data_IF_879157449722
#
_entry.id   IF_879157449722
#
_cell.length_a   1.000
_cell.length_b   1.000
_cell.length_c   1.000
_cell.angle_alpha   90.00
_cell.angle_beta   90.00
_cell.angle_gamma   90.00
#
_symmetry.space_group_name_H-M   'P 1'
#
loop_
_entity.id
_entity.type
_entity.pdbx_description
1 polymer ?
#
# COMPACT_ATOMS: atom_id res chain seq x y z
N UNK A 1 -2.75 -31.19 7.11
CA UNK A 1 -1.98 -31.26 5.86
C UNK A 1 -1.12 -30.91 5.09
N UNK A 2 -0.66 -32.16 4.56
CA UNK A 2 0.57 -31.33 4.08
C UNK A 2 0.25 -30.50 2.02
N UNK A 3 0.60 -29.66 2.16
CA UNK A 3 0.71 -28.58 1.06
C UNK A 3 0.81 -29.53 -0.23
N UNK A 4 0.21 -29.98 -1.30
CA UNK A 4 0.35 -30.79 -2.28
C UNK A 4 0.74 -30.09 -3.70
N UNK A 5 2.35 -29.65 -3.85
CA UNK A 5 3.00 -27.98 -4.42
C UNK A 5 3.58 -28.87 -6.01
N UNK A 6 3.09 -27.92 -6.61
CA UNK A 6 3.70 -27.91 -7.87
C UNK A 6 4.70 -26.73 -8.11
N UNK A 7 6.06 -26.83 -8.21
CA UNK A 7 7.13 -25.75 -8.11
C UNK A 7 7.50 -25.83 -9.82
N UNK A 8 7.49 -24.51 -10.13
CA UNK A 8 7.97 -24.29 -10.92
C UNK A 8 8.45 -23.03 -11.30
N UNK A 9 10.30 -23.03 -12.16
CA UNK A 9 11.56 -22.54 -12.10
C UNK A 9 11.93 -23.35 -12.95
N UNK A 10 12.37 -22.00 -13.79
CA UNK A 10 13.28 -21.57 -14.99
C UNK A 10 14.63 -21.97 -14.73
N UNK A 11 15.38 -21.65 -13.32
CA UNK A 11 16.49 -22.00 -13.50
C UNK A 11 16.65 -23.59 -13.09
N UNK A 12 17.45 -24.37 -13.82
CA UNK A 12 17.17 -25.75 -13.33
C UNK A 12 18.62 -25.76 -11.49
N UNK A 13 19.18 -25.25 -11.13
CA UNK A 13 20.25 -25.39 -10.22
C UNK A 13 19.08 -24.66 -9.18
N UNK A 14 18.36 -23.76 -9.23
CA UNK A 14 17.78 -23.52 -8.06
C UNK A 14 16.04 -24.07 -8.13
N UNK A 15 15.86 -24.90 -9.06
CA UNK A 15 14.93 -26.14 -8.75
C UNK A 15 15.15 -27.10 -8.31
N UNK A 16 16.21 -27.51 -7.99
CA UNK A 16 17.05 -28.31 -7.58
C UNK A 16 16.95 -28.41 -6.14
N UNK A 17 17.31 -26.75 -5.76
CA UNK A 17 17.50 -26.72 -4.23
C UNK A 17 16.20 -26.54 -3.85
N UNK A 18 15.49 -25.80 -4.35
CA UNK A 18 14.19 -25.64 -3.97
C UNK A 18 13.50 -26.69 -3.54
N UNK A 19 13.33 -27.90 -4.53
CA UNK A 19 12.26 -29.29 -4.43
C UNK A 19 13.38 -29.74 -3.14
N UNK A 20 14.38 -29.83 -2.86
CA UNK A 20 15.40 -30.50 -2.27
C UNK A 20 14.81 -30.04 -0.47
N UNK A 21 14.15 -28.59 -0.04
CA UNK A 21 14.18 -27.78 0.48
C UNK A 21 12.91 -28.39 1.06
N UNK A 22 11.84 -28.31 0.51
CA UNK A 22 10.50 -28.50 -0.06
C UNK A 22 10.15 -29.85 1.14
N UNK A 23 11.20 -30.95 0.01
CA UNK A 23 11.16 -32.42 0.60
C UNK A 23 11.30 -32.73 1.60
N UNK A 24 12.27 -31.99 2.37
CA UNK A 24 13.15 -31.82 4.05
C UNK A 24 12.21 -31.10 4.35
N UNK A 25 10.27 -31.08 4.24
CA UNK A 25 9.63 -30.25 5.16
C UNK A 25 8.29 -31.69 5.58
N UNK A 26 7.76 -31.78 6.25
CA UNK A 26 6.22 -32.35 6.31
C UNK A 26 5.46 -32.18 5.97
N UNK A 27 5.35 -30.37 5.63
CA UNK A 27 4.16 -29.53 5.43
C UNK A 27 3.95 -30.06 3.86
N UNK A 28 5.18 -30.05 3.08
CA UNK A 28 4.77 -30.46 1.70
C UNK A 28 5.14 -31.46 1.14
N UNK A 29 4.20 -32.04 0.15
CA UNK A 29 4.34 -33.18 -0.44
C UNK A 29 4.85 -32.43 -2.32
N UNK A 30 5.74 -32.70 -2.53
CA UNK A 30 6.34 -32.31 -4.07
C UNK A 30 5.78 -33.06 -4.68
N UNK A 31 4.95 -32.94 -5.71
CA UNK A 31 3.82 -33.47 -7.11
C UNK A 31 4.61 -33.74 -7.64
N UNK A 32 5.30 -32.50 -8.72
CA UNK A 32 5.79 -32.16 -9.39
C UNK A 32 6.94 -30.89 -9.75
N UNK A 33 7.83 -30.92 -10.43
CA UNK A 33 8.57 -30.04 -10.82
C UNK A 33 8.76 -29.91 -11.90
N UNK A 34 8.72 -28.32 -12.62
CA UNK A 34 8.32 -27.75 -13.66
C UNK A 34 9.52 -26.58 -14.20
N UNK A 35 10.21 -26.82 -15.48
CA UNK A 35 11.23 -25.37 -15.53
C UNK A 35 10.57 -25.04 -16.82
N UNK A 36 9.52 -25.20 -17.58
CA UNK A 36 8.62 -24.67 -18.36
C UNK A 36 7.01 -24.13 -17.63
N UNK A 37 6.48 -22.96 -18.22
CA UNK A 37 5.45 -22.56 -17.90
C UNK A 37 4.11 -23.27 -18.20
N UNK A 38 4.33 -23.44 -20.01
CA UNK A 38 3.51 -24.59 -20.87
C UNK A 38 3.13 -25.92 -20.51
N UNK A 39 4.59 -26.54 -19.83
CA UNK A 39 4.55 -28.19 -19.78
C UNK A 39 4.00 -27.95 -17.69
N UNK A 40 3.78 -26.85 -17.28
CA UNK A 40 2.82 -27.07 -16.16
C UNK A 40 1.96 -26.58 -15.92
N UNK A 41 1.11 -25.81 -17.14
CA UNK A 41 0.07 -25.59 -17.24
C UNK A 41 -0.99 -26.86 -17.44
N UNK A 42 0.07 -27.59 -18.30
CA UNK A 42 -1.04 -28.94 -19.35
C UNK A 42 -1.01 -30.14 -18.50
N UNK A 43 -0.10 -30.29 -17.70
CA UNK A 43 0.09 -31.55 -16.96
C UNK A 43 -0.07 -31.36 -15.31
N UNK A 44 0.07 -30.27 -14.51
CA UNK A 44 -0.60 -30.03 -12.76
C UNK A 44 -1.45 -31.15 -12.30
N UNK A 45 -2.72 -30.72 -13.73
CA UNK A 45 -3.96 -30.92 -13.31
C UNK A 45 -4.15 -32.65 -13.04
N UNK A 46 -2.92 -33.79 -13.75
CA UNK A 46 -3.18 -34.94 -12.86
C UNK A 46 -2.93 -35.58 -11.31
N UNK A 47 -1.87 -34.15 -10.96
CA UNK A 47 -1.61 -34.22 -9.72
C UNK A 47 -2.66 -33.20 -8.60
N UNK A 48 -3.30 -33.03 -8.88
CA UNK A 48 -4.61 -32.61 -8.15
C UNK A 48 -3.92 -31.72 -7.03
N UNK A 49 -3.55 -30.57 -7.55
CA UNK A 49 -2.40 -29.63 -6.56
C UNK A 49 -3.58 -28.43 -5.59
N UNK A 50 -2.49 -28.60 -3.94
CA UNK A 50 -3.52 -27.04 -3.57
C UNK A 50 -2.66 -26.10 -3.77
N UNK A 51 -1.26 -26.78 -4.22
CA UNK A 51 0.03 -25.27 -3.84
C UNK A 51 0.78 -24.90 -4.83
N UNK A 52 0.67 -24.01 -6.05
CA UNK A 52 2.02 -23.46 -6.64
C UNK A 52 2.77 -22.63 -6.69
N UNK A 53 3.82 -22.87 -6.69
CA UNK A 53 5.29 -22.09 -6.71
C UNK A 53 5.79 -21.78 -7.50
N UNK A 54 5.31 -20.19 -8.32
CA UNK A 54 6.29 -20.23 -9.64
C UNK A 54 6.77 -18.84 -9.23
N UNK A 55 7.97 -18.93 -10.32
CA UNK A 55 9.04 -17.99 -10.82
C UNK A 55 8.79 -17.33 -11.28
N UNK A 56 8.49 -15.84 -10.41
CA UNK A 56 7.88 -15.05 -11.74
C UNK A 56 8.93 -13.24 -11.76
N UNK A 57 10.58 -14.00 -11.42
CA UNK A 57 11.32 -13.60 -12.25
C UNK A 57 11.92 -13.75 -14.08
N UNK A 58 10.90 -14.92 -14.35
CA UNK A 58 11.21 -14.87 -15.44
C UNK A 58 9.38 -14.43 -16.19
N UNK A 59 9.86 -13.23 -17.21
CA UNK A 59 8.12 -12.39 -17.65
C UNK A 59 7.58 -13.62 -18.54
N UNK A 60 7.97 -14.67 -19.07
CA UNK A 60 6.66 -15.19 -19.50
C UNK A 60 5.98 -15.89 -18.16
N UNK A 61 6.68 -16.51 -16.89
CA UNK A 61 5.74 -17.09 -16.22
C UNK A 61 5.42 -15.83 -15.59
N UNK A 62 5.60 -14.61 -15.40
CA UNK A 62 4.63 -13.29 -14.58
C UNK A 62 3.38 -13.39 -15.63
N UNK A 63 3.70 -13.57 -16.49
CA UNK A 63 2.38 -13.10 -17.96
C UNK A 63 1.51 -14.01 -18.14
N UNK A 64 1.71 -15.68 -17.39
CA UNK A 64 1.33 -16.95 -17.12
C UNK A 64 0.33 -16.97 -15.78
N UNK A 65 0.58 -16.03 -14.79
CA UNK A 65 0.02 -16.10 -13.64
C UNK A 65 -1.36 -16.58 -13.51
N UNK A 66 -2.16 -15.46 -14.08
CA UNK A 66 -3.69 -15.76 -14.33
C UNK A 66 -3.87 -17.04 -15.10
N UNK A 67 -3.22 -17.85 -15.58
CA UNK A 67 -3.62 -18.95 -16.27
C UNK A 67 -3.89 -20.35 -15.15
N UNK A 68 -2.61 -19.76 -14.40
CA UNK A 68 -3.14 -20.55 -13.26
C UNK A 68 -4.33 -20.41 -12.37
N UNK A 69 -4.34 -19.66 -11.78
CA UNK A 69 -5.67 -18.56 -11.45
C UNK A 69 -6.59 -19.45 -11.56
N UNK A 70 -7.20 -19.39 -12.83
CA UNK A 70 -8.19 -19.71 -13.94
C UNK A 70 -8.69 -21.41 -13.98
N UNK A 71 -7.39 -21.93 -14.21
CA UNK A 71 -7.41 -23.35 -14.35
C UNK A 71 -7.47 -24.32 -13.26
N UNK A 72 -6.54 -23.58 -12.11
CA UNK A 72 -6.88 -24.42 -10.90
C UNK A 72 -7.11 -23.34 -9.90
N UNK A 73 -8.72 -22.80 -9.95
CA UNK A 73 -9.49 -21.93 -8.93
C UNK A 73 -9.25 -22.64 -6.96
N UNK A 74 -9.18 -23.57 -7.23
CA UNK A 74 -8.99 -24.38 -5.40
C UNK A 74 -7.33 -24.36 -5.52
N UNK A 75 -6.46 -24.18 -6.31
CA UNK A 75 -5.20 -24.05 -5.39
C UNK A 75 -4.60 -22.60 -5.54
N UNK A 76 -3.75 -22.84 -4.38
CA UNK A 76 -3.36 -21.02 -3.75
C UNK A 76 -2.51 -21.13 -4.94
N UNK A 77 -1.53 -19.92 -5.38
CA UNK A 77 -0.60 -19.52 -5.99
C UNK A 77 0.79 -18.66 -5.73
N UNK A 78 1.62 -18.92 -5.10
CA UNK A 78 2.97 -18.09 -4.80
C UNK A 78 3.88 -17.25 -5.80
N UNK A 79 4.11 -16.26 -6.04
CA UNK A 79 5.32 -15.99 -6.89
C UNK A 79 6.58 -16.32 -5.84
N UNK A 80 7.61 -16.59 -6.74
CA UNK A 80 8.77 -16.81 -6.43
C UNK A 80 9.97 -15.65 -6.84
N UNK A 81 10.20 -14.91 -6.31
CA UNK A 81 11.18 -13.83 -6.80
C UNK A 81 12.60 -13.87 -6.26
N UNK A 82 13.93 -13.63 -7.11
CA UNK A 82 15.43 -13.55 -6.56
C UNK A 82 15.45 -12.48 -5.54
N UNK A 83 14.83 -11.00 -5.92
CA UNK A 83 15.49 -9.46 -5.41
C UNK A 83 13.77 -9.31 -4.98
N UNK A 84 12.94 -8.40 -4.37
CA UNK A 84 11.88 -7.87 -4.19
C UNK A 84 11.99 -6.53 -5.35
N UNK A 85 10.82 -7.11 -6.37
CA UNK A 85 10.74 -5.72 -7.48
C UNK A 85 9.43 -5.56 -7.39
N UNK A 86 9.11 -4.25 -6.78
CA UNK A 86 7.47 -3.01 -6.69
C UNK A 86 6.59 -3.52 -8.01
N UNK A 87 7.12 -3.46 -8.74
CA UNK A 87 6.27 -3.86 -10.45
C UNK A 87 5.87 -4.78 -10.30
N UNK A 88 6.74 -6.00 -10.30
CA UNK A 88 6.56 -7.39 -10.73
C UNK A 88 5.46 -8.24 -10.00
N UNK A 89 5.91 -7.57 -8.56
CA UNK A 89 5.22 -8.49 -6.97
C UNK A 89 3.96 -7.29 -7.31
N UNK A 90 3.33 -6.76 -7.94
CA UNK A 90 1.95 -5.99 -8.15
C UNK A 90 1.45 -6.32 -9.01
N UNK A 91 2.04 -6.47 -10.12
CA UNK A 91 1.49 -7.46 -11.32
C UNK A 91 1.38 -8.62 -11.08
N UNK A 92 1.91 -9.05 -9.99
CA UNK A 92 1.58 -11.01 -9.54
C UNK A 92 0.63 -10.35 -9.02
N UNK A 93 0.24 -9.74 -8.30
CA UNK A 93 -1.24 -9.59 -7.52
C UNK A 93 -2.52 -9.42 -7.75
N UNK A 94 -2.25 -8.47 -9.09
CA UNK A 94 -3.51 -8.49 -10.02
C UNK A 94 -3.52 -9.67 -10.82
N UNK A 95 -2.92 -10.61 -10.68
CA UNK A 95 -3.37 -11.66 -11.34
C UNK A 95 -3.83 -12.61 -10.41
N UNK A 96 -4.25 -12.11 -9.54
CA UNK A 96 -4.84 -12.95 -8.99
C UNK A 96 -4.57 -14.06 -7.20
N UNK A 97 -2.92 -14.08 -7.45
CA UNK A 97 -2.02 -14.70 -6.91
C UNK A 97 -2.30 -14.49 -5.42
N UNK A 98 -2.36 -14.93 -4.38
CA UNK A 98 -1.97 -15.76 -3.08
C UNK A 98 -0.75 -13.60 -2.78
N UNK A 99 0.20 -14.22 -2.90
CA UNK A 99 1.37 -13.35 -2.75
C UNK A 99 2.48 -13.49 -3.48
N UNK A 100 3.72 -12.73 -3.25
CA UNK A 100 5.26 -13.09 -3.60
C UNK A 100 5.95 -13.79 -2.04
N UNK A 101 6.88 -14.71 -2.50
CA UNK A 101 7.74 -14.59 -1.37
C UNK A 101 9.54 -14.49 -2.40
N UNK A 102 10.66 -14.23 -1.47
CA UNK A 102 11.71 -14.87 -1.89
C UNK A 102 12.57 -15.68 -1.98
N UNK A 103 12.92 -15.99 -3.27
CA UNK A 103 13.98 -17.12 -3.14
C UNK A 103 15.63 -17.21 -3.17
N UNK A 104 16.34 -17.87 -2.62
CA UNK A 104 15.69 -19.25 -1.61
C UNK A 104 15.27 -19.04 -0.36
N UNK A 105 14.32 -20.19 -0.30
CA UNK A 105 13.63 -19.80 1.00
C UNK A 105 13.74 -20.55 2.08
N UNK A 106 13.11 -21.30 3.07
CA UNK A 106 12.76 -22.07 4.31
C UNK A 106 11.60 -22.34 3.96
N UNK A 107 11.20 -23.98 4.20
CA UNK A 107 9.98 -24.27 4.27
C UNK A 107 8.94 -24.19 4.92
N UNK A 108 8.97 -23.03 6.28
CA UNK A 108 8.51 -22.70 7.37
C UNK A 108 8.30 -21.22 7.37
N UNK A 109 9.17 -20.27 6.13
CA UNK A 109 8.67 -19.15 5.77
C UNK A 109 7.58 -19.27 4.53
N UNK A 110 7.20 -20.01 3.45
CA UNK A 110 6.08 -20.94 2.53
C UNK A 110 4.92 -20.95 3.72
N UNK A 111 4.81 -22.10 4.50
CA UNK A 111 3.57 -21.90 5.62
C UNK A 111 3.25 -20.55 5.96
N UNK A 112 4.05 -19.82 6.74
CA UNK A 112 3.85 -18.33 7.23
C UNK A 112 3.40 -17.55 6.14
N UNK A 113 3.71 -17.90 5.25
CA UNK A 113 3.29 -17.05 4.04
C UNK A 113 1.79 -16.76 4.09
N UNK A 114 2.27 -18.35 3.29
CA UNK A 114 0.39 -19.26 2.93
C UNK A 114 -0.88 -18.16 4.50
N UNK A 115 -0.42 -18.40 5.33
CA UNK A 115 -1.16 -17.87 6.75
C UNK A 115 -1.61 -16.71 7.06
N UNK A 116 -0.40 -16.16 6.14
CA UNK A 116 -0.56 -14.08 6.65
C UNK A 116 -1.70 -13.58 5.39
N UNK A 117 -1.25 -14.34 4.26
CA UNK A 117 -1.67 -13.64 2.96
C UNK A 117 -3.02 -14.63 2.93
N UNK A 118 -3.40 -15.98 3.48
CA UNK A 118 -4.94 -15.93 3.55
C UNK A 118 -5.80 -15.09 4.12
N UNK A 119 -4.94 -14.43 5.69
CA UNK A 119 -6.02 -14.07 6.48
C UNK A 119 -6.23 -12.51 6.19
N UNK A 120 -5.08 -11.88 5.16
CA UNK A 120 -5.29 -10.37 4.36
C UNK A 120 -7.00 -10.93 3.44
N UNK A 121 -7.39 -12.32 3.25
CA UNK A 121 -8.58 -12.38 2.22
C UNK A 121 -8.45 -12.17 0.94
N UNK A 122 -8.88 -12.93 -0.24
CA UNK A 122 -8.90 -12.48 -1.44
C UNK A 122 -9.69 -11.30 -1.79
N UNK A 123 -9.20 -10.36 -0.98
CA UNK A 123 -9.66 -9.30 -1.27
C UNK A 123 -8.31 -8.69 -2.26
N UNK A 124 -9.11 -8.40 -3.68
CA UNK A 124 -7.99 -8.02 -4.55
C UNK A 124 -6.76 -6.83 -4.41
N UNK A 125 -6.31 -6.31 -5.45
CA UNK A 125 -5.23 -6.05 -5.30
C UNK A 125 -4.72 -4.57 -4.17
N UNK A 126 -4.07 -5.05 -3.52
CA UNK A 126 -4.42 -3.75 -2.56
C UNK A 126 -4.49 -1.98 -3.29
N UNK A 127 -4.80 -1.40 -2.71
CA UNK A 127 -5.29 -0.04 -3.12
C UNK A 127 -4.24 0.70 -2.55
N UNK A 128 -3.01 1.87 -2.72
CA UNK A 128 -1.96 2.42 -2.64
C UNK A 128 -3.04 3.97 -2.20
N UNK A 129 -2.92 4.70 -1.90
CA UNK A 129 -3.33 5.55 -1.33
C UNK A 129 -1.87 6.91 -1.12
N UNK A 130 -1.69 7.97 -1.77
CA UNK A 130 -0.34 8.97 -1.23
C UNK A 130 -1.36 10.18 -1.00
N UNK A 131 -0.80 11.06 -0.08
CA UNK A 131 -1.30 12.46 0.54
C UNK A 131 -0.18 13.33 0.36
N UNK A 132 -0.51 14.09 -0.91
CA UNK A 132 0.85 15.19 -1.27
C UNK A 132 -0.01 16.32 -0.93
N UNK A 133 1.35 17.67 -0.60
CA UNK A 133 0.77 18.63 -0.78
C UNK A 133 1.91 19.99 -1.38
N UNK A 134 1.68 20.73 -2.17
CA UNK A 134 2.37 22.09 -2.44
C UNK A 134 3.51 22.47 -1.45
N UNK A 135 2.82 22.69 -0.29
CA UNK A 135 3.04 23.02 1.03
C UNK A 135 2.85 22.81 1.89
N UNK A 136 3.47 22.72 3.54
CA UNK A 136 3.19 22.28 4.74
C UNK A 136 2.17 23.18 5.23
N UNK A 137 1.03 22.25 5.92
CA UNK A 137 0.30 22.70 7.04
C UNK A 137 -1.18 22.94 6.47
N UNK A 138 -1.03 22.01 5.32
CA UNK A 138 -1.69 21.54 4.09
C UNK A 138 -3.81 20.75 5.03
N UNK A 139 -3.05 20.26 6.69
CA UNK A 139 -3.91 19.55 6.72
C UNK A 139 -4.18 17.82 6.60
N UNK A 140 -3.07 17.90 5.61
CA UNK A 140 -2.60 16.22 4.97
C UNK A 140 -2.86 15.32 5.78
N UNK A 141 -1.95 15.23 6.87
CA UNK A 141 -1.61 13.89 7.91
C UNK A 141 -2.94 14.10 8.79
N UNK A 142 -3.74 14.97 9.15
CA UNK A 142 -4.69 15.03 9.57
C UNK A 142 -5.92 14.23 8.64
N UNK A 143 -6.24 14.35 7.78
CA UNK A 143 -6.82 13.85 6.24
C UNK A 143 -6.40 12.31 6.22
N UNK A 144 -5.04 12.02 6.14
CA UNK A 144 -5.02 10.50 6.05
C UNK A 144 -5.30 9.95 7.32
N UNK A 145 -5.08 10.59 8.77
CA UNK A 145 -5.25 9.85 9.68
C UNK A 145 -6.87 9.37 9.83
N UNK A 146 -7.58 10.67 9.39
CA UNK A 146 -8.91 10.03 9.92
C UNK A 146 -9.47 9.37 8.75
N UNK A 147 -9.05 9.46 7.64
CA UNK A 147 -9.66 8.60 6.77
C UNK A 147 -9.13 6.64 6.58
N UNK A 148 -7.97 6.53 7.32
CA UNK A 148 -7.68 5.33 7.19
C UNK A 148 -8.33 5.15 9.02
N UNK A 149 -8.64 6.05 9.76
CA UNK A 149 -9.35 5.77 11.11
C UNK A 149 -10.48 5.04 10.52
N UNK A 150 -11.26 5.77 9.72
CA UNK A 150 -13.16 5.52 9.07
C UNK A 150 -12.70 4.08 8.30
N UNK A 151 -11.43 3.98 7.36
CA UNK A 151 -11.86 2.60 6.88
C UNK A 151 -11.71 1.44 7.72
N UNK A 152 -10.41 1.38 8.66
CA UNK A 152 -10.61 0.64 9.46
C UNK A 152 -11.52 0.59 10.17
N UNK A 153 -12.41 1.43 10.85
CA UNK A 153 -13.15 0.97 12.03
C UNK A 153 -14.94 1.06 11.02
N UNK A 154 -14.68 1.64 9.84
CA UNK A 154 -16.49 1.73 9.90
C UNK A 154 -16.55 0.61 8.64
N UNK A 155 -15.15 0.26 8.11
CA UNK A 155 -15.41 -0.71 6.72
C UNK A 155 -14.67 -1.60 6.64
N UNK A 156 -14.21 -2.13 8.25
CA UNK A 156 -13.42 -3.35 7.90
C UNK A 156 -12.29 -3.76 7.36
N UNK A 157 -11.87 -2.47 7.06
CA UNK A 157 -10.53 -2.63 5.85
C UNK A 157 -8.96 -2.66 6.68
N UNK A 158 -8.25 -3.62 6.54
CA UNK A 158 -6.87 -3.48 6.78
C UNK A 158 -5.95 -2.50 6.20
N UNK A 159 -6.09 -1.37 7.04
CA UNK A 159 -4.86 -0.48 6.66
C UNK A 159 -3.91 -0.37 7.07
N UNK A 160 -2.52 0.14 6.54
CA UNK A 160 -1.01 0.74 6.81
C UNK A 160 -1.29 2.27 6.34
N UNK A 161 -0.71 3.08 7.65
CA UNK A 161 -0.51 3.91 7.65
C UNK A 161 1.07 4.26 7.49
N UNK A 162 1.38 5.27 6.54
CA UNK A 162 3.22 5.39 6.51
C UNK A 162 3.40 6.62 6.88
N UNK A 163 4.06 6.93 7.69
CA UNK A 163 4.85 8.31 7.32
C UNK A 163 5.74 8.40 7.00
N UNK A 164 5.87 9.21 5.78
CA UNK A 164 6.72 9.13 4.39
C UNK A 164 7.36 11.11 4.82
N UNK A 165 7.12 11.66 5.48
CA UNK A 165 7.90 12.87 6.22
C UNK A 165 8.74 12.62 7.17
N UNK A 166 9.86 11.77 6.09
CA UNK A 166 10.93 11.43 7.34
C UNK A 166 12.23 12.68 8.17
N UNK A 167 11.44 13.40 7.99
CA UNK A 167 12.14 14.73 8.92
C UNK A 167 11.60 14.94 10.00
N UNK A 168 10.53 15.43 9.65
CA UNK A 168 8.94 16.33 10.56
C UNK A 168 8.01 15.40 10.43
N UNK A 169 7.95 14.11 10.46
CA UNK A 169 6.94 13.21 10.53
C UNK A 169 6.07 13.47 11.76
N UNK A 170 4.58 13.51 12.19
CA UNK A 170 4.24 14.11 13.70
C UNK A 170 2.77 12.75 13.48
N UNK A 171 2.99 11.78 12.81
CA UNK A 171 2.21 10.95 13.32
C UNK A 171 1.26 10.13 14.33
N UNK A 172 3.22 9.83 15.25
CA UNK A 172 3.63 9.08 16.18
C UNK A 172 2.82 10.16 17.46
N UNK A 173 2.74 11.30 17.54
CA UNK A 173 2.39 12.66 17.96
C UNK A 173 0.16 12.64 17.83
N UNK A 174 0.11 12.28 16.58
CA UNK A 174 -1.02 12.03 16.37
C UNK A 174 -1.57 10.81 17.14
N UNK A 175 -1.50 9.85 17.07
CA UNK A 175 -1.59 8.45 17.96
C UNK A 175 -1.08 8.26 19.81
N UNK A 176 -0.78 9.17 20.15
CA UNK A 176 0.00 8.86 21.16
C UNK A 176 0.59 7.85 21.39
N UNK A 177 1.82 7.68 20.72
CA UNK A 177 2.33 6.49 20.66
C UNK A 177 4.16 6.39 20.48
N UNK A 178 4.48 5.88 21.27
CA UNK A 178 6.05 5.42 20.99
C UNK A 178 5.97 4.55 20.01
N UNK A 179 6.70 4.54 18.82
CA UNK A 179 6.99 3.54 17.79
C UNK A 179 8.26 2.86 18.23
N UNK A 180 8.60 1.44 18.15
CA UNK A 180 9.60 0.20 18.39
C UNK A 180 10.19 0.60 17.49
N UNK A 181 10.05 0.57 16.08
CA UNK A 181 10.42 0.33 14.71
C UNK A 181 10.26 1.27 13.81
N UNK A 182 11.04 2.30 12.98
CA UNK A 182 10.59 3.03 12.08
C UNK A 182 10.90 2.67 10.90
N UNK A 183 10.27 3.60 9.37
CA UNK A 183 10.65 3.29 8.18
C UNK A 183 11.96 3.07 8.22
N UNK A 184 12.82 3.58 8.47
CA UNK A 184 14.45 3.53 8.34
C UNK A 184 14.80 2.41 9.15
N UNK A 185 14.41 1.32 10.11
CA UNK A 185 14.53 0.21 10.50
C UNK A 185 14.16 -1.15 9.61
N UNK A 186 13.08 -0.52 8.83
CA UNK A 186 12.28 -1.58 7.86
C UNK A 186 13.01 -1.12 6.39
N UNK A 187 13.21 -0.31 6.21
CA UNK A 187 14.16 0.00 4.77
C UNK A 187 15.53 -0.52 5.14
N UNK A 188 16.36 -0.75 5.97
CA UNK A 188 17.75 -1.14 6.72
C UNK A 188 17.60 -2.66 6.33
N UNK A 189 16.44 -3.19 6.99
CA UNK A 189 16.31 -4.30 6.65
C UNK A 189 16.08 -5.31 5.39
N UNK A 190 15.37 -4.40 4.11
CA UNK A 190 14.73 -4.63 3.54
C UNK A 190 15.32 -5.92 2.68
N UNK A 191 16.50 -5.78 2.56
CA UNK A 191 16.96 -6.50 1.66
C UNK A 191 16.85 -8.40 1.96
N UNK A 192 16.54 -8.75 3.66
CA UNK A 192 16.38 -9.60 3.93
C UNK A 192 15.18 -9.63 4.53
N UNK A 193 14.03 -9.02 4.15
CA UNK A 193 12.46 -9.04 4.84
C UNK A 193 12.24 -9.29 3.58
N UNK A 194 11.12 -10.71 3.89
CA UNK A 194 9.98 -10.90 3.09
C UNK A 194 8.53 -10.44 3.91
N UNK A 195 7.93 -9.80 3.18
CA UNK A 195 6.76 -9.45 3.29
C UNK A 195 6.22 -9.48 4.72
N UNK A 196 5.94 -10.93 5.61
CA UNK A 196 5.53 -11.81 6.36
C UNK A 196 6.20 -10.82 7.78
N UNK A 197 7.88 -10.71 7.46
CA UNK A 197 8.79 -10.68 8.38
C UNK A 197 8.40 -8.97 8.68
N UNK A 198 7.45 -8.38 7.29
CA UNK A 198 7.23 -6.46 7.96
C UNK A 198 6.21 -6.22 8.84
N UNK A 199 5.54 -7.18 8.42
CA UNK A 199 4.31 -6.60 10.05
C UNK A 199 4.96 -6.46 11.32
N UNK A 200 5.72 -6.59 12.08
CA UNK A 200 6.49 -6.45 13.44
C UNK A 200 6.79 -4.83 13.58
N UNK A 201 7.25 -4.27 12.28
CA UNK A 201 8.01 -2.84 12.36
C UNK A 201 6.65 -1.86 12.25
N UNK A 202 5.28 -2.82 12.12
CA UNK A 202 4.16 -1.91 12.39
C UNK A 202 3.50 -1.67 13.98
N UNK A 203 3.58 -0.80 14.18
CA UNK A 203 2.54 -0.33 15.40
C UNK A 203 1.31 -0.44 15.18
N UNK A 204 0.60 -1.43 15.92
CA UNK A 204 -1.16 -1.52 15.85
C UNK A 204 -1.47 -0.43 16.47
N UNK A 205 -2.53 0.22 16.15
CA UNK A 205 -2.98 1.51 16.63
C UNK A 205 -4.59 0.88 16.67
N UNK A 206 -5.39 -0.36 15.61
CA UNK A 206 -6.60 -0.66 16.46
C UNK A 206 -6.37 -1.96 15.78
N UNK A 207 -7.58 -2.87 15.45
CA UNK A 207 -7.52 -4.20 15.52
C UNK A 207 -7.39 -4.14 13.73
N UNK A 208 -7.52 -2.92 12.89
CA UNK A 208 -7.28 -2.86 11.57
C UNK A 208 -6.88 -1.75 10.89
N UNK A 209 -5.97 -0.97 12.04
CA UNK A 209 -5.03 -0.05 11.63
C UNK A 209 -3.77 -0.18 12.41
N UNK A 210 -2.74 0.46 11.78
CA UNK A 210 -1.29 -0.18 11.66
C UNK A 210 -0.15 1.38 11.21
N UNK A 211 0.95 1.73 11.69
CA UNK A 211 1.34 2.85 11.56
C UNK A 211 2.52 2.67 11.68
N UNK A 212 3.18 2.75 10.32
CA UNK A 212 4.69 2.95 10.42
C UNK A 212 5.22 4.40 10.09
N UNK A 213 6.18 4.30 11.38
CA UNK A 213 6.52 6.31 11.90
C UNK A 213 7.59 6.25 11.02
N UNK A 214 7.96 7.51 10.84
CA UNK A 214 9.09 8.56 10.70
C UNK A 214 10.21 8.11 11.77
N UNK A 215 11.49 8.43 11.54
CA UNK A 215 12.51 8.18 11.92
C UNK A 215 12.05 9.27 13.51
N UNK A 216 12.84 8.91 14.77
CA UNK A 216 13.02 10.08 15.47
C UNK A 216 13.96 11.23 15.34
N UNK A 217 14.78 10.77 14.41
CA UNK A 217 16.00 12.00 14.19
C UNK A 217 15.92 12.48 12.43
N UNK A 218 16.01 13.95 12.03
CA UNK A 218 15.58 14.42 10.57
C UNK A 218 16.76 13.78 9.69
N UNK A 219 18.02 13.44 10.25
CA UNK A 219 19.02 13.31 10.08
C UNK A 219 19.14 11.68 9.15
N UNK A 220 18.40 10.51 9.93
CA UNK A 220 18.02 9.48 9.20
C UNK A 220 17.14 9.54 8.09
N UNK A 221 16.43 10.59 7.75
CA UNK A 221 16.24 10.51 6.53
C UNK A 221 16.58 10.22 5.29
N UNK A 222 18.03 10.78 5.53
CA UNK A 222 19.23 10.53 4.12
C UNK A 222 19.51 9.10 4.51
N UNK A 223 19.00 8.16 5.03
CA UNK A 223 19.26 6.65 4.87
C UNK A 223 18.33 6.00 4.17
N UNK A 224 17.11 6.31 3.92
CA UNK A 224 15.74 6.33 2.92
C UNK A 224 16.12 6.50 1.60
N UNK A 225 16.60 6.01 0.48
CA UNK A 225 16.01 6.56 -0.79
C UNK A 225 14.45 5.79 -1.34
N UNK A 226 14.60 6.52 -2.53
CA UNK A 226 12.93 5.92 -2.92
C UNK A 226 13.02 5.21 -3.35
N UNK A 227 13.59 4.20 -4.47
CA UNK A 227 13.59 2.61 -4.55
C UNK A 227 13.31 2.16 -3.25
N UNK A 228 14.29 2.02 -1.79
CA UNK A 228 13.75 1.00 -0.93
C UNK A 228 12.80 1.45 -0.39
N UNK A 229 12.14 2.60 0.12
CA UNK A 229 10.82 3.15 0.19
C UNK A 229 9.82 2.35 -0.66
N UNK A 230 10.06 2.75 -1.73
CA UNK A 230 8.81 1.52 -3.03
C UNK A 230 8.60 0.32 -2.44
N UNK A 231 9.79 -0.40 -2.45
CA UNK A 231 10.08 -2.00 -1.74
C UNK A 231 8.96 -2.20 -0.76
N UNK A 232 9.63 -1.23 0.61
CA UNK A 232 8.97 -1.40 1.64
C UNK A 232 7.20 -0.92 1.77
N UNK A 233 6.73 -0.35 0.98
CA UNK A 233 5.45 -0.01 0.70
C UNK A 233 4.82 -0.96 -0.29
N UNK A 234 5.28 -1.96 -1.57
CA UNK A 234 4.79 -2.63 -2.10
C UNK A 234 4.62 -4.02 -1.23
N UNK A 235 6.15 -4.38 -0.53
CA UNK A 235 5.78 -5.35 0.62
C UNK A 235 4.62 -5.01 1.95
N UNK A 236 4.33 -4.10 1.92
CA UNK A 236 2.93 -3.15 3.02
C UNK A 236 1.81 -4.25 2.34
N UNK A 237 1.77 -3.89 0.56
CA UNK A 237 0.42 -4.09 0.26
C UNK A 237 0.30 -5.85 -0.08
N UNK A 238 1.36 -6.52 0.41
CA UNK A 238 0.83 -8.08 1.01
C UNK A 238 -0.28 -8.39 1.71
N UNK A 239 0.53 -7.24 2.91
CA UNK A 239 0.03 -7.08 4.18
C UNK A 239 -1.47 -6.81 4.18
N UNK A 240 -1.26 -5.76 3.78
CA UNK A 240 -2.59 -4.59 3.80
C UNK A 240 -3.57 -4.47 2.70
N UNK A 241 -4.52 -4.39 3.14
CA UNK A 241 -5.78 -3.82 2.12
C UNK A 241 -5.23 -2.54 1.09
N UNK A 242 -5.40 -1.33 2.13
CA UNK A 242 -4.85 -0.52 2.10
C UNK A 242 -3.55 0.22 2.39
N UNK A 243 -2.88 0.78 1.64
CA UNK A 243 -1.41 1.56 2.21
C UNK A 243 -1.91 3.08 1.61
N UNK A 244 -1.91 3.75 2.85
CA UNK A 244 -1.92 5.39 3.13
C UNK A 244 -0.57 5.57 3.68
N UNK A 245 -0.05 6.88 2.34
CA UNK A 245 1.47 7.38 2.36
C UNK A 245 0.98 8.77 2.98
N UNK A 246 1.60 9.24 3.87
CA UNK A 246 1.86 10.59 4.09
C UNK A 246 2.92 11.44 4.20
N UNK A 247 2.82 12.36 2.25
CA UNK A 247 3.76 12.55 1.98
C UNK A 247 4.85 13.69 2.61
N UNK A 248 5.96 14.21 2.31
CA UNK A 248 6.54 15.66 2.95
C UNK A 248 6.12 16.59 1.87
N UNK A 249 6.01 17.82 1.91
CA UNK A 249 5.34 18.64 1.38
C UNK A 249 6.59 19.38 0.42
N UNK A 250 5.86 19.17 -0.72
CA UNK A 250 6.53 19.75 -1.53
C UNK A 250 7.19 18.37 -2.48
N UNK A 251 7.50 18.74 -4.14
CA UNK A 251 8.13 18.08 -4.78
C UNK A 251 9.72 17.54 -4.32
N UNK A 252 10.26 16.14 -4.05
CA UNK A 252 11.43 15.62 -3.91
C UNK A 252 11.46 14.54 -4.57
N UNK A 253 12.40 13.78 -4.44
CA UNK A 253 12.73 12.34 -5.02
C UNK A 253 11.59 11.36 -4.48
N UNK A 254 11.34 10.98 -3.44
CA UNK A 254 10.57 9.72 -2.62
C UNK A 254 9.40 10.70 -3.12
N UNK A 255 8.26 11.66 -2.96
CA UNK A 255 6.91 12.50 -3.73
C UNK A 255 7.28 12.13 -4.61
N UNK A 256 8.07 11.94 -5.59
CA UNK A 256 7.69 11.94 -7.20
C UNK A 256 7.49 10.15 -7.18
N UNK A 257 8.13 9.27 -6.57
CA UNK A 257 8.18 8.25 -6.70
C UNK A 257 7.00 7.13 -6.15
N UNK A 258 6.54 8.08 -4.92
CA UNK A 258 5.33 7.43 -4.32
C UNK A 258 4.29 7.98 -5.17
N UNK A 259 4.23 9.22 -6.00
CA UNK A 259 2.38 9.81 -7.01
C UNK A 259 3.10 8.81 -8.16
N UNK A 260 4.03 8.17 -8.84
CA UNK A 260 4.23 7.39 -9.74
C UNK A 260 3.67 6.23 -9.31
N UNK A 261 3.91 5.72 -8.32
CA UNK A 261 3.87 4.30 -7.89
C UNK A 261 2.04 4.32 -7.62
N UNK A 262 1.48 4.56 -6.57
CA UNK A 262 0.43 4.91 -5.94
C UNK A 262 -1.13 5.15 -6.83
N UNK A 263 -1.83 4.14 -6.53
CA UNK A 263 -3.17 4.32 -7.08
C UNK A 263 -4.05 5.45 -7.63
N UNK A 264 -4.15 6.08 -6.39
CA UNK A 264 -4.55 7.40 -5.77
C UNK A 264 -3.92 8.49 -5.35
N UNK A 265 -3.66 9.71 -5.65
CA UNK A 265 -3.10 11.00 -5.11
C UNK A 265 -4.07 11.76 -4.75
N UNK A 266 -3.68 12.14 -3.33
CA UNK A 266 -4.55 13.22 -3.25
C UNK A 266 -3.90 14.38 -3.09
N UNK A 267 -4.22 15.34 -3.94
CA UNK A 267 -3.06 16.82 -3.38
C UNK A 267 -4.32 17.64 -2.86
N UNK A 268 -3.83 17.77 -1.19
CA UNK A 268 -4.03 18.74 -0.61
C UNK A 268 -3.55 19.65 -0.04
N UNK A 269 -4.61 21.04 -0.38
CA UNK A 269 -4.36 21.97 0.25
C UNK A 269 -5.16 23.29 1.07
N UNK A 270 -4.87 23.88 2.12
CA UNK A 270 -5.34 24.54 2.94
C UNK A 270 -5.82 25.92 2.43
N UNK A 271 -7.08 26.36 2.33
CA UNK A 271 -7.21 27.72 1.48
C UNK A 271 -7.16 28.23 2.68
N UNK A 272 -6.70 29.98 2.43
CA UNK A 272 -6.79 30.98 3.39
C UNK A 272 -6.27 32.09 2.49
N UNK A 273 -5.56 32.34 1.63
CA UNK A 273 -5.36 33.58 0.65
C UNK A 273 -5.72 33.77 -0.34
N UNK A 274 -5.84 32.48 -1.17
CA UNK A 274 -6.26 32.16 -2.72
C UNK A 274 -5.37 31.91 -3.68
N UNK A 275 -4.14 32.26 -2.83
CA UNK A 275 -2.70 31.57 -3.78
C UNK A 275 -2.14 30.25 -3.68
N UNK A 276 -3.21 29.07 -2.71
CA UNK A 276 -3.05 28.02 -2.57
C UNK A 276 -3.56 27.26 -4.01
N UNK A 277 -4.47 27.88 -4.56
CA UNK A 277 -5.43 27.18 -5.77
C UNK A 277 -3.86 27.49 -7.13
N UNK A 278 -3.20 28.67 -6.90
CA UNK A 278 -2.87 28.25 -7.62
C UNK A 278 -1.44 27.31 -7.65
N UNK A 279 -1.13 27.18 -6.09
CA UNK A 279 -0.15 26.18 -6.13
C UNK A 279 -0.84 24.70 -6.13
N UNK A 280 -1.71 24.36 -5.89
CA UNK A 280 -2.85 23.13 -6.48
C UNK A 280 -2.61 22.92 -8.13
N UNK A 281 -3.27 23.98 -8.84
CA UNK A 281 -2.81 24.09 -10.17
C UNK A 281 -1.53 23.92 -11.09
N UNK A 282 -0.34 24.42 -10.25
CA UNK A 282 0.72 24.09 -11.05
C UNK A 282 1.21 22.89 -10.20
N UNK A 283 0.38 22.00 -9.23
CA UNK A 283 1.18 20.92 -9.29
C UNK A 283 0.26 20.20 -9.66
N UNK A 284 -0.78 19.88 -10.11
CA UNK A 284 -1.30 19.25 -11.24
C UNK A 284 -0.78 19.06 -12.80
N UNK A 285 -0.44 20.58 -13.27
CA UNK A 285 0.19 20.61 -14.60
C UNK A 285 1.28 19.72 -14.47
N UNK A 286 1.89 19.99 -12.87
CA UNK A 286 3.44 19.22 -13.23
C UNK A 286 3.15 17.36 -13.01
N UNK A 287 2.32 16.86 -12.49
CA UNK A 287 2.16 15.99 -12.63
C UNK A 287 1.59 15.28 -13.64
N UNK A 288 0.66 16.14 -14.75
CA UNK A 288 0.12 16.19 -16.14
C UNK A 288 1.46 15.70 -17.02
N UNK A 289 2.87 16.54 -16.94
CA UNK A 289 3.95 16.80 -17.82
C UNK A 289 4.45 15.59 -17.18
N UNK A 290 4.60 15.02 -16.00
CA UNK A 290 5.48 13.48 -15.81
C UNK A 290 4.29 12.75 -15.96
N UNK A 291 3.43 12.53 -16.66
CA UNK A 291 2.72 11.41 -17.12
C UNK A 291 2.09 10.70 -16.34
N UNK A 292 1.47 11.33 -14.73
CA UNK A 292 0.96 10.58 -14.04
C UNK A 292 -1.01 10.69 -14.55
N UNK A 293 -1.09 9.84 -14.36
CA UNK A 293 -2.00 9.44 -15.10
C UNK A 293 -3.20 10.41 -14.60
N UNK A 294 -3.87 11.18 -15.62
CA UNK A 294 -4.66 11.81 -14.84
C UNK A 294 -5.87 11.60 -13.79
N UNK A 295 -6.41 10.59 -13.86
CA UNK A 295 -7.49 10.04 -13.19
C UNK A 295 -6.61 9.15 -11.93
N UNK A 296 -5.46 9.64 -11.52
CA UNK A 296 -4.87 9.08 -10.32
C UNK A 296 -4.42 10.15 -9.19
N UNK A 297 -5.00 11.41 -9.91
CA UNK A 297 -4.74 12.35 -8.51
C UNK A 297 -5.83 13.51 -8.81
N UNK A 298 -6.37 13.68 -7.49
CA UNK A 298 -7.12 14.10 -7.00
C UNK A 298 -7.44 15.02 -5.96
N UNK A 299 -7.55 16.89 -6.49
CA UNK A 299 -7.28 17.99 -5.66
C UNK A 299 -8.25 17.81 -4.73
N UNK A 300 -7.81 18.38 -3.09
CA UNK A 300 -8.63 18.09 -1.97
C UNK A 300 -8.00 19.58 -1.52
N UNK A 301 -9.32 20.44 -0.95
CA UNK A 301 -9.37 21.63 -0.05
C UNK A 301 -9.89 21.34 0.89
N UNK A 302 -8.64 21.99 2.13
CA UNK A 302 -9.23 22.27 3.67
C UNK A 302 -9.45 23.34 3.86
N UNK A 303 -10.21 23.30 4.96
CA UNK A 303 -10.49 25.17 5.65
C UNK A 303 -11.40 25.72 4.68
N UNK A 304 -12.25 25.06 3.83
CA UNK A 304 -12.90 26.32 3.35
C UNK A 304 -14.57 26.48 3.99
N UNK A 305 -14.62 27.81 3.48
CA UNK A 305 -15.60 28.41 4.70
C UNK A 305 -16.56 29.92 3.12
N UNK A 306 -17.57 29.44 2.97
CA UNK A 306 -18.60 27.98 3.14
C UNK A 306 -18.57 26.78 2.39
N UNK A 307 -18.38 25.82 3.49
CA UNK A 307 -18.06 24.52 2.65
C UNK A 307 -19.35 24.28 2.17
N UNK A 308 -19.96 24.86 0.78
CA UNK A 308 -20.74 24.47 0.25
C UNK A 308 -20.59 23.87 -1.39
N UNK A 309 -21.57 22.80 -1.87
CA UNK A 309 -21.21 22.25 -3.24
C UNK A 309 -21.02 23.54 -4.56
N UNK A 310 -21.73 24.54 -4.07
CA UNK A 310 -21.32 26.00 -5.26
C UNK A 310 -20.10 26.05 -5.22
N UNK A 311 -19.54 26.01 -3.65
CA UNK A 311 -18.15 26.57 -3.70
C UNK A 311 -17.15 25.55 -4.12
N UNK A 312 -17.22 23.91 -4.21
CA UNK A 312 -16.63 23.51 -4.51
C UNK A 312 -16.82 23.39 -6.44
N UNK A 313 -17.76 23.72 -6.86
CA UNK A 313 -18.01 23.70 -8.31
C UNK A 313 -17.34 25.09 -8.74
N UNK A 314 -16.86 26.16 -7.91
CA UNK A 314 -16.06 27.47 -7.90
C UNK A 314 -14.84 26.70 -7.97
N UNK A 315 -14.47 26.30 -7.08
CA UNK A 315 -12.77 26.11 -7.14
C UNK A 315 -12.19 24.68 -7.85
N UNK A 316 -13.27 24.31 -8.79
CA UNK A 316 -13.41 23.09 -9.50
C UNK A 316 -13.24 24.07 -10.90
N UNK A 317 -13.71 24.66 -11.08
CA UNK A 317 -13.68 26.04 -12.46
C UNK A 317 -12.27 26.77 -12.71
N UNK A 318 -12.05 26.83 -10.88
CA UNK A 318 -10.93 27.95 -10.83
C UNK A 318 -9.33 27.22 -11.24
N UNK A 319 -8.94 25.59 -10.56
CA UNK A 319 -8.51 24.98 -10.63
C UNK A 319 -8.14 24.42 -12.32
N UNK A 320 -9.24 23.83 -13.07
CA UNK A 320 -9.82 23.30 -14.03
C UNK A 320 -9.68 21.51 -13.89
N UNK A 321 -9.72 21.29 -12.70
CA UNK A 321 -9.85 19.72 -12.45
C UNK A 321 -10.83 19.49 -11.34
N UNK A 322 -11.38 18.24 -11.35
CA UNK A 322 -12.57 17.95 -10.68
C UNK A 322 -11.85 17.69 -9.06
N UNK A 323 -12.65 17.96 -8.08
CA UNK A 323 -12.31 17.76 -6.25
C UNK A 323 -12.63 16.44 -5.82
N UNK A 324 -11.78 15.99 -5.26
CA UNK A 324 -12.39 14.70 -4.47
C UNK A 324 -13.29 15.19 -3.18
N UNK A 325 -12.88 16.06 -2.98
CA UNK A 325 -14.09 16.75 -1.72
C UNK A 325 -13.49 18.12 -1.46
N UNK A 326 -14.15 18.39 -0.59
CA UNK A 326 -13.72 20.02 0.08
C UNK A 326 -14.09 19.98 1.21
N UNK A 327 -13.12 20.41 2.40
CA UNK A 327 -12.84 20.04 3.92
C UNK A 327 -13.41 21.63 4.90
N UNK A 328 -14.57 21.54 5.72
CA UNK A 328 -14.67 23.17 6.54
C UNK A 328 -13.31 22.95 7.25
N UNK A 329 -13.40 24.53 7.94
CA UNK A 329 -12.53 24.19 9.08
C UNK A 329 -13.47 23.68 10.21
N UNK A 330 -12.64 23.07 11.25
CA UNK A 330 -13.00 22.20 12.08
C UNK A 330 -12.18 22.72 13.00
N UNK A 331 -12.23 23.66 14.44
CA UNK A 331 -11.53 24.48 15.01
C UNK A 331 -10.64 23.12 16.05
N UNK A 332 -11.68 22.32 16.22
CA UNK A 332 -11.45 21.29 17.50
C UNK A 332 -10.40 20.25 17.30
N UNK A 333 -10.31 20.27 15.32
CA UNK A 333 -9.53 19.14 15.01
C UNK A 333 -8.17 19.36 15.59
N UNK A 334 -7.50 20.60 15.12
CA UNK A 334 -6.34 20.78 15.65
C UNK A 334 -5.27 20.53 17.36
N UNK A 335 -6.59 20.74 17.69
CA UNK A 335 -6.17 20.69 19.44
C UNK A 335 -6.42 18.91 19.30
N UNK A 336 -7.41 17.93 18.73
CA UNK A 336 -7.82 17.05 19.14
C UNK A 336 -6.17 16.11 18.01
N UNK A 337 -6.21 16.63 17.27
CA UNK A 337 -4.44 15.77 16.40
C UNK A 337 -3.43 16.03 17.21
N UNK A 338 -2.84 17.22 17.98
CA UNK A 338 -1.76 17.76 18.58
C UNK A 338 -1.71 16.96 20.08
N UNK A 339 -2.88 16.78 20.45
CA UNK A 339 -3.36 16.40 22.12
C UNK A 339 -2.84 14.70 21.67
N UNK A 340 -2.77 13.97 21.18
CA UNK A 340 -2.92 12.46 20.71
C UNK A 340 -4.46 11.95 20.08
N UNK A 341 -5.27 12.79 20.99
CA UNK A 341 -6.35 12.02 20.97
C UNK A 341 -7.35 12.31 19.63
N UNK A 342 -6.56 11.98 18.44
CA UNK A 342 -7.44 11.83 17.23
C UNK A 342 -8.12 10.26 17.03
N UNK A 343 -7.81 9.24 17.95
CA UNK A 343 -8.55 8.20 18.20
C UNK A 343 -9.53 8.24 18.04
N UNK A 344 -9.79 9.34 19.09
CA UNK A 344 -11.02 9.66 19.83
C UNK A 344 -12.07 10.16 18.68
N UNK A 345 -11.68 10.49 17.55
CA UNK A 345 -12.26 11.22 16.50
C UNK A 345 -12.68 12.49 16.67
N UNK A 346 -13.66 13.52 15.64
CA UNK A 346 -14.60 13.87 15.82
C UNK A 346 -16.27 13.34 16.02
N UNK A 347 -17.34 14.24 16.46
CA UNK A 347 -18.20 13.87 16.84
C UNK A 347 -18.92 13.65 15.11
N UNK A 348 -19.87 12.21 14.94
CA UNK A 348 -20.11 11.58 13.42
C UNK A 348 -20.94 12.59 12.80
N UNK A 349 -22.13 13.11 13.42
CA UNK A 349 -22.86 14.59 12.74
C UNK A 349 -21.82 15.94 12.24
N UNK A 350 -20.91 16.28 12.62
CA UNK A 350 -20.16 17.14 12.23
C UNK A 350 -19.87 17.28 10.50
N UNK A 351 -19.87 18.13 10.22
CA UNK A 351 -19.66 18.30 8.38
C UNK A 351 -18.57 17.86 7.93
N UNK A 352 -17.81 17.62 9.07
CA UNK A 352 -16.40 16.62 8.34
C UNK A 352 -16.30 15.77 8.42
N UNK A 353 -17.00 14.93 9.57
CA UNK A 353 -16.90 13.22 9.75
C UNK A 353 -17.72 12.85 8.05
N UNK A 354 -18.94 13.46 8.10
CA UNK A 354 -19.63 13.46 7.30
C UNK A 354 -18.84 13.54 5.41
N UNK A 355 -18.39 14.12 5.43
CA UNK A 355 -17.05 14.34 4.19
C UNK A 355 -16.41 13.54 4.17
N UNK A 356 -15.52 13.09 5.45
CA UNK A 356 -14.50 11.91 5.43
C UNK A 356 -15.59 10.39 5.00
N UNK A 357 -16.64 10.52 5.62
CA UNK A 357 -17.56 9.11 4.95
C UNK A 357 -17.53 8.89 3.48
N UNK A 358 -18.32 9.96 3.54
CA UNK A 358 -18.26 10.07 1.60
C UNK A 358 -17.18 9.42 0.74
N UNK A 359 -16.12 10.19 1.31
CA UNK A 359 -15.09 9.95 0.70
C UNK A 359 -14.50 8.99 0.93
N UNK A 360 -14.22 8.36 1.82
CA UNK A 360 -14.22 6.66 2.29
C UNK A 360 -15.19 6.08 1.90
N UNK A 361 -16.42 6.26 1.54
CA UNK A 361 -16.94 5.20 0.27
C UNK A 361 -16.59 5.07 -0.89
N UNK A 362 -16.32 6.27 -1.33
CA UNK A 362 -15.74 5.97 -2.75
C UNK A 362 -14.44 5.41 -2.85
N UNK A 363 -13.64 6.00 -1.99
CA UNK A 363 -12.38 4.90 -1.70
C UNK A 363 -12.53 3.35 -2.19
N UNK A 364 -13.49 3.21 -0.78
CA UNK A 364 -13.74 1.57 -1.05
C UNK A 364 -14.44 0.86 -2.31
N UNK A 365 -15.57 1.57 -2.71
CA UNK A 365 -16.04 1.81 -3.97
C UNK A 365 -15.69 1.18 -5.44
N UNK A 366 -13.90 2.25 -4.96
CA UNK A 366 -13.02 2.70 -6.09
C UNK A 366 -14.19 3.23 -7.09
N UNK A 367 -14.24 4.36 -6.98
CA UNK A 367 -14.94 5.09 -7.20
C UNK A 367 -14.50 6.88 -7.69
N UNK A 368 -12.91 6.66 -7.45
CA UNK A 368 -12.59 7.95 -7.51
C UNK A 368 -12.21 8.36 -8.63
#
# INVERSE_FOLDING_TARGET
MAYRTILVESDRVMLDELNKTLKQSPDFEVMATFNDVSAALGRSGLHNPNLFLVDIDNPDMLNMLPAFVDIYPNAQVLGLMKEWNPQESRQAIESGILGCVLKPFRAPEIVEAIHVYEKRGKLGAPYTLSFFSPKGRSGRTTLASLLALTLARDYNQTVALIDADLQFGDLPIFFDIEPEHTVVDAVHDLRTLVPVRLAPYFHKITNNLWLLSSPDRPEYAELVDAESFLGLVSMAGHLFNYVFIDLPAGFNPLSVAVTNYADTNFVVAMINTGLEIEHVKRSMILFDMRKVQKHKCYPIFTRVNPCTPEKQVELEMQIGYPLAAIFPNEYNLVSIANSGQILNGLPRDTLMMRTIDKLAERIVGRQL
#
